data_IF_227153844783
#
_entry.id   IF_227153844783
#
_cell.length_a   1.000
_cell.length_b   1.000
_cell.length_c   1.000
_cell.angle_alpha   90.00
_cell.angle_beta   90.00
_cell.angle_gamma   90.00
#
_symmetry.space_group_name_H-M   'P 1'
#
loop_
_entity.id
_entity.type
_entity.pdbx_description
1 polymer ?
#
# COMPACT_ATOMS: atom_id res chain seq x y z
N UNK A 1 -16.74 -9.58 12.40
CA UNK A 1 -15.91 -8.76 11.60
C UNK A 1 -15.75 -7.75 12.33
N UNK A 2 -14.71 -6.96 12.89
CA UNK A 2 -14.82 -5.55 13.24
C UNK A 2 -14.16 -4.96 11.87
N UNK A 3 -15.32 -4.42 11.60
CA UNK A 3 -15.16 -2.95 10.42
C UNK A 3 -14.74 -1.94 11.76
N UNK A 4 -13.40 -1.72 11.66
CA UNK A 4 -13.11 -0.58 11.95
C UNK A 4 -12.78 0.58 10.88
N UNK A 5 -13.01 0.59 9.24
CA UNK A 5 -13.23 1.12 7.96
C UNK A 5 -13.86 2.66 8.53
N UNK A 6 -14.87 2.79 9.71
CA UNK A 6 -15.43 3.96 9.92
C UNK A 6 -14.68 4.49 11.39
N UNK A 7 -14.16 3.92 12.16
CA UNK A 7 -13.49 4.25 13.24
C UNK A 7 -12.55 5.00 13.11
N UNK A 8 -12.40 6.30 13.85
CA UNK A 8 -10.86 6.92 13.92
C UNK A 8 -10.03 6.30 14.97
N UNK A 9 -8.72 5.56 14.32
CA UNK A 9 -7.63 5.67 15.12
C UNK A 9 -6.80 6.36 15.77
N UNK A 10 -6.08 6.31 17.25
CA UNK A 10 -5.78 7.18 18.00
C UNK A 10 -4.31 7.43 17.23
N UNK A 11 -4.14 8.73 17.26
CA UNK A 11 -3.03 9.32 16.48
C UNK A 11 -1.53 9.66 17.13
N UNK A 12 -2.23 9.42 18.41
CA UNK A 12 -0.77 10.14 19.74
C UNK A 12 -0.70 8.52 20.21
N UNK A 13 0.48 8.23 20.46
CA UNK A 13 1.39 7.28 21.64
C UNK A 13 0.36 7.29 22.67
N UNK A 14 -0.22 6.17 23.15
CA UNK A 14 -0.68 5.76 24.75
C UNK A 14 -1.78 6.64 24.33
N UNK A 15 -2.71 7.37 23.17
CA UNK A 15 -3.60 7.49 23.72
C UNK A 15 -4.41 6.47 23.72
N UNK A 16 -5.69 6.49 23.82
CA UNK A 16 -7.01 5.26 23.56
C UNK A 16 -8.61 5.87 23.82
N UNK A 17 -8.87 5.77 22.38
CA UNK A 17 -10.01 5.91 22.04
C UNK A 17 -11.14 5.22 21.74
N UNK A 18 -12.64 5.53 22.19
CA UNK A 18 -13.49 4.71 21.80
C UNK A 18 -13.91 4.51 20.57
N UNK A 19 -13.91 3.18 20.07
CA UNK A 19 -14.31 2.69 18.64
C UNK A 19 -15.65 1.67 18.72
N UNK A 20 -16.27 1.97 17.54
CA UNK A 20 -17.74 0.62 17.35
C UNK A 20 -17.06 -0.44 16.21
N UNK A 21 -17.46 -1.86 17.06
CA UNK A 21 -17.24 -2.59 16.50
C UNK A 21 -18.40 -3.10 15.77
N UNK A 22 -18.75 -3.14 14.17
CA UNK A 22 -19.67 -3.45 13.56
C UNK A 22 -20.01 -4.93 13.35
N UNK A 23 -20.71 -5.95 14.13
CA UNK A 23 -21.22 -6.92 13.12
C UNK A 23 -22.16 -7.32 12.35
N UNK A 24 -21.76 -8.38 11.40
CA UNK A 24 -22.22 -8.45 10.23
C UNK A 24 -23.20 -9.14 10.61
N UNK A 25 -24.65 -9.27 9.67
CA UNK A 25 -25.29 -10.45 9.81
C UNK A 25 -26.87 -9.66 8.48
N UNK A 26 -27.07 -11.48 7.90
CA UNK A 26 -28.18 -11.35 6.81
C UNK A 26 -27.65 -10.67 5.62
N UNK A 27 -26.49 -9.85 5.33
CA UNK A 27 -26.10 -9.24 4.10
C UNK A 27 -26.07 -7.27 4.95
N UNK A 28 -26.42 -7.25 5.76
CA UNK A 28 -26.55 -6.30 6.45
C UNK A 28 -24.43 -6.10 7.32
N UNK A 29 -24.09 -4.96 7.36
CA UNK A 29 -22.74 -5.02 7.28
C UNK A 29 -22.27 -4.05 8.75
N UNK A 30 -23.64 -3.46 9.54
CA UNK A 30 -23.52 -3.09 10.49
C UNK A 30 -24.62 -3.19 11.11
N UNK A 31 -25.61 -4.63 11.28
CA UNK A 31 -27.00 -5.24 12.05
C UNK A 31 -26.90 -4.83 13.61
N UNK A 32 -25.76 -4.99 14.44
CA UNK A 32 -25.02 -4.29 15.51
C UNK A 32 -23.95 -4.27 15.75
N UNK A 33 -23.89 -3.30 16.74
CA UNK A 33 -22.90 -2.81 16.99
C UNK A 33 -22.20 -2.76 18.53
N UNK A 34 -20.97 -2.95 18.93
CA UNK A 34 -20.55 -2.70 20.20
C UNK A 34 -19.48 -1.75 20.15
N UNK A 35 -18.84 -1.29 21.44
CA UNK A 35 -18.10 -0.53 22.18
C UNK A 35 -16.82 -0.82 22.32
N UNK A 36 -15.96 -0.55 21.16
CA UNK A 36 -14.60 -0.97 21.67
C UNK A 36 -13.43 0.30 22.17
N UNK A 37 -12.35 -0.40 23.15
CA UNK A 37 -11.14 0.53 22.47
C UNK A 37 -9.95 0.41 21.58
N UNK A 38 -9.62 1.22 21.51
CA UNK A 38 -8.61 0.96 20.39
C UNK A 38 -7.25 2.07 21.23
N UNK A 39 -5.61 1.49 21.44
CA UNK A 39 -4.59 2.00 22.18
C UNK A 39 -3.47 1.72 21.01
N UNK A 40 -3.06 3.25 21.06
CA UNK A 40 -2.30 3.45 20.00
C UNK A 40 -0.36 3.22 21.01
N UNK A 41 0.44 2.08 20.47
CA UNK A 41 1.05 1.45 21.16
C UNK A 41 2.57 2.00 20.35
N UNK A 42 2.51 2.75 19.36
CA UNK A 42 3.18 3.12 18.16
C UNK A 42 3.78 2.24 17.30
N UNK A 43 3.84 1.11 17.65
CA UNK A 43 4.30 0.23 16.24
C UNK A 43 2.92 -0.93 16.47
N UNK A 44 2.28 -0.53 16.83
CA UNK A 44 0.89 -1.86 16.58
C UNK A 44 -0.44 -0.98 17.90
N UNK A 45 -1.30 -1.46 17.81
CA UNK A 45 -2.81 -1.19 18.21
C UNK A 45 -2.94 -2.19 19.23
N UNK A 46 -3.62 -2.00 20.34
CA UNK A 46 -4.08 -2.91 21.26
C UNK A 46 -5.77 -2.78 21.34
N UNK A 47 -6.68 -3.48 21.06
CA UNK A 47 -8.05 -3.72 20.84
C UNK A 47 -8.67 -4.47 22.12
N UNK A 48 -9.28 -2.94 23.26
CA UNK A 48 -9.90 -3.87 24.39
C UNK A 48 -11.66 -4.06 24.05
N UNK A 49 -11.96 -5.22 23.96
CA UNK A 49 -13.24 -6.06 23.28
C UNK A 49 -13.94 -6.40 24.27
N UNK A 50 -14.71 -5.61 24.27
CA UNK A 50 -16.22 -6.19 25.34
C UNK A 50 -16.89 -7.41 24.53
N UNK A 51 -17.80 -8.31 25.63
CA UNK A 51 -18.47 -9.01 25.17
C UNK A 51 -19.65 -8.27 24.44
N UNK A 52 -19.74 -9.39 23.05
CA UNK A 52 -20.90 -8.89 21.68
C UNK A 52 -22.04 -8.90 22.00
N UNK A 53 -23.41 -8.07 22.03
CA UNK A 53 -24.36 -7.67 22.57
C UNK A 53 -25.04 -9.15 22.03
N UNK A 54 -25.02 -10.08 21.19
CA UNK A 54 -25.82 -11.49 21.00
C UNK A 54 -26.34 -12.57 21.66
N UNK A 55 -27.16 -12.60 21.52
CA UNK A 55 -27.69 -14.03 22.38
C UNK A 55 -26.92 -15.68 21.72
N UNK A 56 -26.47 -15.53 20.59
CA UNK A 56 -26.02 -16.38 19.65
C UNK A 56 -24.34 -16.45 19.48
N UNK A 57 -23.55 -17.61 19.33
CA UNK A 57 -22.38 -17.35 19.46
C UNK A 57 -21.98 -16.63 18.43
N UNK A 58 -21.34 -15.60 19.02
CA UNK A 58 -20.47 -14.35 18.17
C UNK A 58 -18.96 -14.43 18.23
N UNK A 59 -18.21 -13.77 17.34
CA UNK A 59 -16.89 -13.39 18.06
C UNK A 59 -16.23 -12.22 16.94
N UNK A 60 -15.76 -11.49 17.32
CA UNK A 60 -14.71 -10.61 16.75
C UNK A 60 -13.82 -11.50 15.77
N UNK A 61 -13.53 -10.69 14.76
CA UNK A 61 -12.61 -10.99 13.73
C UNK A 61 -12.26 -10.17 12.91
N UNK A 62 -10.54 -10.07 12.43
CA UNK A 62 -10.21 -9.24 11.63
C UNK A 62 -10.44 -8.95 10.24
N UNK A 63 -9.42 -8.60 9.60
CA UNK A 63 -9.57 -8.55 7.89
C UNK A 63 -8.16 -9.29 8.01
N UNK A 64 -8.25 -10.59 7.25
CA UNK A 64 -7.48 -11.79 7.41
C UNK A 64 -6.27 -11.14 5.95
N UNK A 65 -4.92 -10.24 6.06
CA UNK A 65 -4.72 -9.16 5.57
C UNK A 65 -3.54 -10.57 4.60
N UNK A 66 -3.69 -10.32 2.95
CA UNK A 66 -2.82 -11.36 2.58
C UNK A 66 -1.07 -11.09 3.03
N UNK A 67 -0.61 -12.56 2.59
CA UNK A 67 0.83 -12.32 3.06
C UNK A 67 1.45 -11.84 2.97
N UNK A 68 1.46 -10.94 1.73
CA UNK A 68 2.28 -9.50 1.43
C UNK A 68 2.38 -8.22 2.42
N UNK A 69 1.67 -8.54 3.08
CA UNK A 69 0.98 -7.43 4.66
C UNK A 69 2.13 -7.68 5.51
N UNK A 70 2.73 -9.00 5.53
CA UNK A 70 3.71 -9.48 6.88
C UNK A 70 4.97 -9.34 6.43
N UNK A 71 5.03 -9.98 4.97
CA UNK A 71 6.60 -10.06 4.07
C UNK A 71 6.92 -9.11 3.14
N UNK A 72 7.39 -8.01 3.45
CA UNK A 72 7.67 -7.06 2.55
C UNK A 72 8.85 -6.67 2.45
N UNK A 73 10.11 -5.96 1.58
CA UNK A 73 11.06 -5.35 1.94
C UNK A 73 10.53 -3.74 1.96
N UNK A 74 11.23 -3.13 2.85
CA UNK A 74 10.98 -1.36 2.95
C UNK A 74 12.08 -0.92 2.13
N UNK A 75 11.90 0.30 1.43
CA UNK A 75 12.65 1.33 0.70
C UNK A 75 12.09 2.69 1.18
N UNK A 76 13.15 3.35 1.83
CA UNK A 76 13.39 3.92 2.42
C UNK A 76 14.59 5.17 1.40
N UNK A 77 14.06 5.55 0.64
CA UNK A 77 14.93 6.59 -0.26
C UNK A 77 14.11 7.79 -1.41
N UNK A 78 14.32 8.65 -0.35
CA UNK A 78 13.60 10.21 -0.61
C UNK A 78 14.09 10.61 -2.36
N UNK A 79 15.15 10.17 -2.65
CA UNK A 79 15.23 10.36 -4.26
C UNK A 79 14.66 10.18 -5.17
N UNK A 80 13.86 8.74 -4.79
CA UNK A 80 12.53 8.02 -5.68
C UNK A 80 11.51 9.27 -5.79
N UNK A 81 11.50 10.15 -5.11
CA UNK A 81 10.69 11.38 -5.02
C UNK A 81 10.62 11.87 -6.53
N UNK A 82 9.01 12.26 -7.47
CA UNK A 82 8.88 12.73 -8.25
C UNK A 82 9.61 14.07 -8.68
N UNK A 83 9.50 14.97 -7.77
CA UNK A 83 10.25 15.97 -7.26
C UNK A 83 11.29 16.17 -7.44
N UNK A 84 12.26 14.83 -7.18
CA UNK A 84 13.45 15.00 -7.64
C UNK A 84 13.72 15.00 -9.15
N UNK A 85 14.24 16.23 -9.61
CA UNK A 85 14.65 16.52 -10.81
C UNK A 85 15.97 16.63 -11.50
N UNK A 86 16.43 14.86 -10.97
CA UNK A 86 17.79 14.85 -11.49
C UNK A 86 17.70 13.88 -12.61
N UNK A 87 18.85 13.89 -13.55
CA UNK A 87 19.19 12.59 -14.30
C UNK A 87 20.04 12.39 -13.97
N UNK A 88 19.99 10.97 -13.79
CA UNK A 88 20.27 9.62 -12.95
C UNK A 88 20.21 8.42 -14.12
N UNK A 89 21.22 7.31 -13.50
CA UNK A 89 21.18 6.16 -14.11
C UNK A 89 20.53 5.28 -13.13
N UNK A 90 19.83 5.49 -12.27
CA UNK A 90 19.30 4.64 -11.11
C UNK A 90 18.26 3.54 -11.57
N UNK A 91 18.10 1.89 -11.29
CA UNK A 91 17.37 1.21 -12.21
C UNK A 91 17.09 0.56 -10.86
N UNK A 92 16.16 -0.05 -10.80
CA UNK A 92 15.24 -1.02 -10.24
C UNK A 92 15.04 -2.28 -10.60
N UNK A 93 16.19 -2.82 -11.66
CA UNK A 93 15.84 -3.93 -12.10
C UNK A 93 17.35 -4.62 -11.03
N UNK A 94 17.60 -4.07 -10.43
CA UNK A 94 18.81 -4.05 -9.02
C UNK A 94 17.79 -4.85 -7.84
N UNK A 95 16.62 -4.50 -7.93
CA UNK A 95 15.60 -5.25 -6.99
C UNK A 95 15.38 -6.91 -6.90
N UNK A 96 15.65 -7.30 -8.25
CA UNK A 96 15.85 -8.76 -8.79
C UNK A 96 16.96 -9.71 -8.95
N UNK A 97 16.81 -10.48 -8.15
CA UNK A 97 17.53 -11.37 -8.73
C UNK A 97 17.47 -12.30 -9.34
N UNK A 98 18.52 -12.94 -9.98
CA UNK A 98 18.05 -14.58 -10.77
C UNK A 98 17.11 -15.57 -10.39
N UNK A 99 17.25 -15.59 -8.74
CA UNK A 99 16.17 -16.09 -8.22
C UNK A 99 14.67 -15.65 -8.47
N UNK A 100 14.78 -14.52 -8.85
CA UNK A 100 13.16 -13.80 -8.38
C UNK A 100 12.78 -13.58 -9.23
N UNK A 101 13.52 -13.51 -10.85
CA UNK A 101 12.60 -12.98 -11.93
C UNK A 101 11.32 -13.29 -12.54
N UNK A 102 10.69 -14.59 -11.88
CA UNK A 102 9.55 -14.91 -12.37
C UNK A 102 8.46 -14.47 -11.59
N UNK A 103 8.96 -14.05 -9.97
CA UNK A 103 8.20 -13.80 -8.92
C UNK A 103 7.71 -12.17 -8.48
N UNK A 104 6.83 -12.05 -7.96
CA UNK A 104 7.06 -10.18 -7.58
C UNK A 104 7.84 -10.18 -6.55
N UNK A 105 8.49 -8.88 -6.21
CA UNK A 105 9.04 -8.42 -4.82
C UNK A 105 8.17 -7.74 -4.11
N UNK A 106 7.74 -8.04 -3.45
CA UNK A 106 7.02 -7.49 -2.68
C UNK A 106 7.58 -6.34 -2.16
N UNK A 107 7.78 -4.96 -2.22
CA UNK A 107 7.98 -3.63 -1.49
C UNK A 107 6.56 -2.75 -0.52
N UNK A 108 7.53 -2.12 0.48
CA UNK A 108 6.35 -1.14 1.32
C UNK A 108 7.68 0.08 1.04
N UNK A 109 7.15 1.34 0.01
CA UNK A 109 7.82 3.08 0.24
C UNK A 109 7.49 3.33 1.24
N UNK A 110 8.74 4.44 2.14
CA UNK A 110 8.40 4.75 3.07
C UNK A 110 8.69 5.93 2.83
N UNK A 111 9.13 6.82 1.58
CA UNK A 111 9.17 7.79 1.31
C UNK A 111 7.99 8.58 0.56
N UNK A 112 8.26 9.39 0.20
CA UNK A 112 7.22 10.53 -0.73
C UNK A 112 5.58 9.91 -0.84
N UNK A 113 4.94 9.82 0.26
CA UNK A 113 3.64 9.22 1.08
C UNK A 113 3.45 7.72 1.15
N UNK A 114 4.39 7.05 0.50
CA UNK A 114 4.22 5.93 0.50
C UNK A 114 3.90 4.78 -0.76
N UNK A 115 3.34 5.71 -1.82
CA UNK A 115 2.96 5.51 -2.93
C UNK A 115 3.74 5.68 -4.19
N UNK A 116 3.62 5.07 -5.08
CA UNK A 116 3.84 4.92 -6.70
C UNK A 116 3.16 5.94 -7.16
N UNK A 117 3.96 7.12 -7.98
CA UNK A 117 3.33 8.41 -8.46
C UNK A 117 2.49 7.62 -9.31
N UNK A 118 1.29 8.63 -8.82
CA UNK A 118 -0.18 8.42 -9.86
C UNK A 118 -0.67 9.22 -11.19
N UNK A 119 0.54 9.85 -11.54
CA UNK A 119 0.12 10.96 -12.55
C UNK A 119 1.57 10.47 -13.37
N UNK A 120 1.11 10.74 -15.05
CA UNK A 120 2.75 11.33 -16.17
C UNK A 120 2.89 12.58 -15.34
N UNK A 121 4.64 12.28 -15.76
CA UNK A 121 5.14 13.62 -15.16
C UNK A 121 5.48 14.62 -15.83
N UNK A 122 4.55 14.14 -17.40
CA UNK A 122 5.36 15.31 -18.26
C UNK A 122 7.00 15.28 -19.28
N UNK A 123 7.49 14.43 -18.17
CA UNK A 123 9.30 14.46 -18.90
C UNK A 123 10.04 13.51 -18.40
N UNK A 124 11.33 13.26 -19.12
CA UNK A 124 12.38 12.51 -18.30
C UNK A 124 12.83 13.14 -16.86
N UNK A 125 14.19 12.22 -16.32
CA UNK A 125 15.14 12.91 -15.79
C UNK A 125 14.14 13.01 -14.54
N UNK A 126 14.18 12.57 -13.29
CA UNK A 126 13.03 12.36 -12.48
C UNK A 126 12.70 11.38 -11.86
N UNK A 127 12.56 11.11 -10.56
CA UNK A 127 13.07 10.54 -9.37
C UNK A 127 14.45 9.80 -9.49
N UNK A 128 15.59 10.61 -9.60
CA UNK A 128 17.17 10.01 -10.01
C UNK A 128 17.23 9.16 -10.96
N UNK A 129 16.11 9.07 -12.27
CA UNK A 129 16.20 8.17 -13.81
C UNK A 129 15.92 8.86 -14.94
N UNK A 130 16.15 8.74 -15.80
CA UNK A 130 15.99 9.01 -16.94
C UNK A 130 14.78 8.23 -17.63
N UNK A 131 14.09 7.41 -17.17
CA UNK A 131 12.99 6.53 -17.79
C UNK A 131 11.89 6.06 -16.18
N UNK A 132 11.44 7.44 -15.71
CA UNK A 132 10.35 7.73 -14.51
C UNK A 132 9.39 7.08 -14.68
N UNK A 133 8.89 6.03 -13.62
CA UNK A 133 8.00 4.96 -13.80
C UNK A 133 6.94 5.48 -12.66
N UNK A 134 5.78 5.54 -13.42
CA UNK A 134 4.51 6.27 -12.97
C UNK A 134 3.14 5.15 -13.29
N UNK A 135 2.02 5.21 -12.57
CA UNK A 135 0.74 4.58 -12.75
C UNK A 135 -0.53 5.67 -13.00
N UNK A 136 -1.84 5.58 -13.74
CA UNK A 136 -2.95 5.55 -13.75
C UNK A 136 -3.74 4.89 -13.24
N UNK A 137 -3.44 3.78 -12.44
CA UNK A 137 -4.08 2.58 -11.69
C UNK A 137 -5.25 3.35 -10.38
N UNK A 138 -6.44 3.09 -10.61
CA UNK A 138 -6.75 2.82 -9.13
C UNK A 138 -6.46 1.91 -7.51
N UNK A 139 -6.04 2.86 -7.15
CA UNK A 139 -5.63 1.59 -6.14
C UNK A 139 -7.36 1.23 -5.14
N UNK A 140 -6.34 -0.05 -4.47
CA UNK A 140 -7.65 -0.53 -3.72
C UNK A 140 -7.71 0.61 -1.93
N UNK A 141 -8.84 0.24 -2.14
CA UNK A 141 -10.08 1.38 -0.82
C UNK A 141 -9.95 0.57 0.38
N UNK A 142 -10.18 -0.96 0.04
CA UNK A 142 -10.67 -2.47 1.30
C UNK A 142 -9.09 -3.00 1.78
N UNK A 143 -9.42 -2.99 3.10
CA UNK A 143 -7.57 -3.64 3.55
C UNK A 143 -7.88 -5.04 2.89
N UNK A 144 -6.98 -5.67 2.94
CA UNK A 144 -6.79 -7.14 1.94
C UNK A 144 -7.05 -6.97 0.62
N UNK A 145 -7.53 -5.94 0.25
CA UNK A 145 -7.56 -6.13 -1.71
C UNK A 145 -6.69 -6.25 -2.26
N UNK A 146 -6.00 -6.57 -3.32
CA UNK A 146 -5.08 -6.15 -4.29
C UNK A 146 -5.81 -6.28 -5.61
N UNK A 147 -5.03 -5.67 -6.29
CA UNK A 147 -5.57 -4.88 -7.36
C UNK A 147 -4.03 -5.00 -8.62
N UNK A 148 -4.29 -5.45 -9.86
CA UNK A 148 -3.00 -5.78 -11.03
C UNK A 148 -2.98 -3.83 -11.05
N UNK A 149 -1.45 -3.72 -11.10
CA UNK A 149 -1.99 -1.63 -11.82
C UNK A 149 -0.69 -2.07 -12.74
N UNK A 150 -0.91 -0.94 -13.76
CA UNK A 150 0.12 -1.21 -15.28
C UNK A 150 1.07 0.36 -14.84
N UNK A 151 2.88 0.38 -14.64
CA UNK A 151 3.34 0.87 -14.33
C UNK A 151 4.26 1.62 -15.91
N UNK A 152 3.61 2.70 -16.22
CA UNK A 152 4.35 3.17 -17.73
C UNK A 152 5.63 4.03 -17.30
N UNK A 153 6.85 3.83 -17.86
CA UNK A 153 7.76 4.64 -17.66
C UNK A 153 8.11 5.63 -19.00
N UNK A 154 8.01 7.04 -18.51
CA UNK A 154 8.27 7.85 -19.39
C UNK A 154 9.24 7.70 -20.12
N UNK A 155 8.98 8.19 -21.64
CA UNK A 155 10.49 8.79 -22.17
C UNK A 155 10.21 9.41 -23.01
N UNK A 156 11.21 10.60 -22.69
CA UNK A 156 11.19 12.50 -23.76
C UNK A 156 9.54 12.83 -23.66
N UNK A 157 8.68 12.24 -24.53
CA UNK A 157 7.66 12.84 -25.24
C UNK A 157 6.79 11.71 -24.62
N UNK A 158 6.75 10.42 -24.87
CA UNK A 158 6.17 9.53 -24.98
C UNK A 158 6.15 9.15 -22.95
N UNK A 159 4.65 9.20 -23.06
CA UNK A 159 4.12 9.28 -21.32
C UNK A 159 4.30 7.83 -21.02
N UNK A 160 4.25 6.81 -21.84
CA UNK A 160 4.34 5.36 -21.70
C UNK A 160 5.00 4.51 -22.76
N UNK A 161 6.45 4.61 -22.86
CA UNK A 161 7.21 4.38 -23.55
C UNK A 161 7.61 2.85 -23.28
N UNK A 162 7.96 2.67 -22.22
CA UNK A 162 7.66 0.97 -21.92
C UNK A 162 7.01 0.28 -20.52
N UNK A 163 6.58 -0.61 -20.42
CA UNK A 163 5.69 -0.69 -19.15
C UNK A 163 5.77 -2.23 -18.99
N UNK A 164 5.48 -2.61 -17.57
CA UNK A 164 5.28 -3.29 -16.89
C UNK A 164 3.89 -3.63 -15.97
N UNK A 165 3.62 -4.77 -15.80
CA UNK A 165 2.18 -4.92 -14.94
C UNK A 165 2.93 -5.44 -13.45
N UNK A 166 2.21 -4.76 -12.34
CA UNK A 166 2.62 -4.90 -11.23
C UNK A 166 1.43 -5.30 -10.11
N UNK A 167 1.22 -5.88 -8.44
CA UNK A 167 -0.06 -5.42 -7.66
C UNK A 167 0.33 -4.41 -7.06
N UNK A 168 -0.85 -3.79 -6.54
CA UNK A 168 -1.08 -3.30 -5.32
C UNK A 168 -2.25 -3.57 -4.04
N UNK A 169 -1.56 -3.69 -3.12
CA UNK A 169 -2.54 -4.58 -1.94
C UNK A 169 -2.25 -3.42 -1.24
N UNK A 170 -3.93 -3.09 -0.64
CA UNK A 170 -3.98 -1.96 0.79
C UNK A 170 -3.45 -2.98 1.78
N UNK A 171 -2.86 -2.55 2.61
CA UNK A 171 -2.42 -2.99 4.10
C UNK A 171 -3.34 -2.84 5.10
N UNK A 172 -4.54 -1.99 5.24
CA UNK A 172 -4.60 -1.22 6.10
C UNK A 172 -4.47 0.03 6.29
N UNK A 173 -2.99 0.49 7.01
CA UNK A 173 -2.60 1.53 6.57
C UNK A 173 -1.60 2.24 5.70
N UNK A 174 -1.07 1.11 4.94
CA UNK A 174 -0.45 1.75 4.16
C UNK A 174 0.07 0.21 2.79
N UNK A 175 0.34 0.46 1.22
CA UNK A 175 0.57 0.07 0.33
C UNK A 175 1.72 -0.99 0.53
N UNK A 176 1.37 -2.17 -0.10
CA UNK A 176 2.69 -2.68 -0.52
C UNK A 176 2.35 -3.38 -2.12
N UNK A 177 3.48 -2.84 -2.41
CA UNK A 177 3.50 -3.03 -4.17
C UNK A 177 4.65 -4.22 -4.75
N UNK A 178 3.41 -5.32 -5.40
CA UNK A 178 4.07 -6.51 -5.82
C UNK A 178 4.72 -6.22 -7.16
N UNK A 179 6.28 -5.78 -7.02
CA UNK A 179 6.82 -5.16 -8.39
C UNK A 179 7.15 -6.53 -9.10
N UNK A 180 7.60 -6.31 -10.10
CA UNK A 180 8.04 -7.17 -11.59
C UNK A 180 9.01 -6.13 -11.72
N UNK A 181 10.28 -6.60 -12.73
CA UNK A 181 11.86 -6.33 -13.23
C UNK A 181 11.26 -5.02 -14.27
N UNK A 182 11.41 -4.37 -14.09
CA UNK A 182 11.30 -3.18 -14.92
C UNK A 182 11.99 -3.33 -16.66
N UNK A 183 11.02 -3.53 -17.62
CA UNK A 183 11.95 -3.92 -18.82
C UNK A 183 12.96 -3.63 -19.35
N UNK A 184 13.35 -2.44 -18.91
CA UNK A 184 15.03 -1.71 -19.50
C UNK A 184 15.26 -0.46 -17.63
N UNK A 185 16.84 -0.63 -18.37
CA UNK A 185 16.97 0.34 -17.67
C UNK A 185 17.69 1.76 -18.32
N UNK A 186 18.10 2.80 -17.39
CA UNK A 186 17.85 2.85 -16.13
C UNK A 186 16.57 3.44 -16.06
N UNK A 187 15.32 2.50 -15.38
CA UNK A 187 13.79 2.75 -15.37
C UNK A 187 14.02 2.41 -13.70
N UNK A 188 13.08 3.12 -13.24
CA UNK A 188 12.71 3.30 -11.27
C UNK A 188 11.40 3.66 -11.03
N UNK A 189 10.79 2.91 -10.36
CA UNK A 189 9.29 3.49 -9.73
C UNK A 189 9.24 4.72 -8.91
N UNK A 190 8.83 5.87 -9.60
CA UNK A 190 8.70 6.72 -8.97
C UNK A 190 7.52 6.75 -7.70
N UNK A 191 8.24 7.78 -6.68
CA UNK A 191 7.05 7.75 -5.54
C UNK A 191 6.74 9.26 -5.14
N UNK A 192 5.36 9.36 -5.13
CA UNK A 192 5.05 10.76 -4.96
C UNK A 192 3.46 10.79 -4.13
#
# INVERSE_FOLDING_TARGET
>A
YIDTSNTPYPSSVGETVNATACGYYGGNLCYASNMITITNCSTYYIFGLTAPPFSSPSRYCTVDLPSQCYSYRSINDSTRSISNLVNGTACDQSLFTSSNISAPTYVRFISSNGAIYNYAPGGSNMCGTSLPGWTNSTFPTNPGDTVNAIVCYQYLTRSCYVSNTITITNCDSFYVFGLTKPPRCPARYCTG
#
